data_IF_761062943427
#
_entry.id   IF_761062943427
#
_cell.length_a   1.000
_cell.length_b   1.000
_cell.length_c   1.000
_cell.angle_alpha   90.00
_cell.angle_beta   90.00
_cell.angle_gamma   90.00
#
_symmetry.space_group_name_H-M   'P 1'
#
loop_
_entity.id
_entity.type
_entity.pdbx_description
1 polymer ?
#
# COMPACT_ATOMS: atom_id res chain seq x y z
N UNK A 1 31.92 2.82 -5.44
CA UNK A 1 30.70 2.57 -7.16
C UNK A 1 30.15 1.26 -7.37
N UNK A 2 29.15 1.30 -6.75
CA UNK A 2 28.25 0.26 -7.00
C UNK A 2 27.00 0.75 -8.05
N UNK A 3 26.78 0.13 -9.13
CA UNK A 3 26.66 -0.05 -10.70
C UNK A 3 24.50 -0.19 -10.47
N UNK A 4 24.42 1.20 -11.10
CA UNK A 4 22.80 1.50 -11.25
C UNK A 4 22.68 0.40 -12.07
N UNK A 5 21.59 -0.56 -11.88
CA UNK A 5 20.67 -1.27 -12.73
C UNK A 5 20.03 -0.43 -13.95
N UNK A 6 20.55 -0.41 -14.83
CA UNK A 6 19.80 0.17 -16.04
C UNK A 6 18.75 -0.08 -17.13
N UNK A 7 18.00 -0.23 -16.43
CA UNK A 7 16.68 0.34 -17.34
C UNK A 7 15.60 1.20 -16.37
N UNK A 8 15.27 2.31 -17.27
CA UNK A 8 14.19 3.31 -17.03
C UNK A 8 12.81 2.70 -16.74
N UNK A 9 12.86 1.84 -15.87
CA UNK A 9 11.17 1.50 -15.76
C UNK A 9 10.46 1.76 -14.40
N UNK A 10 10.95 3.03 -14.13
CA UNK A 10 10.17 3.95 -12.93
C UNK A 10 9.43 5.19 -13.23
N UNK A 11 9.42 5.11 -14.05
CA UNK A 11 8.91 6.87 -14.40
C UNK A 11 7.45 7.34 -13.52
N UNK A 12 6.77 6.82 -12.97
CA UNK A 12 5.59 6.92 -12.62
C UNK A 12 5.74 6.69 -10.95
N UNK A 13 7.01 6.25 -10.32
CA UNK A 13 6.85 6.14 -8.24
C UNK A 13 8.11 6.54 -8.24
N UNK A 14 7.86 7.20 -6.85
CA UNK A 14 9.62 8.09 -6.22
C UNK A 14 8.99 7.65 -4.81
N UNK A 15 10.16 7.83 -4.34
CA UNK A 15 10.32 7.26 -2.53
C UNK A 15 11.47 8.18 -2.14
N UNK A 16 11.43 8.91 -1.08
CA UNK A 16 12.34 9.67 -0.66
C UNK A 16 12.34 9.36 0.88
N UNK A 17 13.11 9.50 1.69
CA UNK A 17 13.21 9.48 3.52
C UNK A 17 13.11 11.03 3.47
N UNK A 18 13.12 11.86 2.76
CA UNK A 18 12.31 13.20 3.07
C UNK A 18 11.09 13.57 2.82
N UNK A 19 10.51 14.32 3.13
CA UNK A 19 9.33 15.49 1.96
C UNK A 19 9.07 15.59 0.40
N UNK A 20 8.58 15.07 -0.07
CA UNK A 20 8.63 14.66 -1.67
C UNK A 20 8.55 16.53 -1.88
N UNK A 21 9.14 16.92 -3.34
CA UNK A 21 9.15 17.94 -3.29
C UNK A 21 7.93 18.18 -4.76
N UNK A 22 7.45 19.55 -4.54
CA UNK A 22 6.10 19.97 -6.28
C UNK A 22 7.10 19.29 -7.36
N UNK A 23 8.18 19.74 -7.95
CA UNK A 23 9.08 19.35 -8.92
C UNK A 23 9.19 18.07 -8.90
N UNK A 24 9.81 17.06 -8.26
CA UNK A 24 9.43 15.75 -7.93
C UNK A 24 7.71 14.87 -8.52
N UNK A 25 6.72 15.06 -7.43
CA UNK A 25 5.66 14.90 -7.83
C UNK A 25 5.23 15.03 -9.36
N UNK A 26 5.50 16.44 -9.53
CA UNK A 26 5.05 16.67 -10.74
C UNK A 26 5.39 16.05 -11.97
N UNK A 27 6.90 15.52 -11.61
CA UNK A 27 7.66 14.46 -12.76
C UNK A 27 7.07 12.88 -12.66
N UNK A 28 6.94 12.50 -11.37
CA UNK A 28 6.35 11.49 -11.47
C UNK A 28 4.68 10.97 -11.40
N UNK A 29 4.16 11.79 -10.94
CA UNK A 29 2.53 12.02 -10.51
C UNK A 29 2.03 13.18 -10.90
N UNK A 30 2.36 13.36 -12.42
CA UNK A 30 1.89 14.66 -12.75
C UNK A 30 -0.01 14.73 -13.04
N UNK A 31 -0.59 13.88 -12.90
CA UNK A 31 -1.99 13.55 -12.31
C UNK A 31 -2.48 13.91 -11.01
N UNK A 32 -1.27 14.46 -10.01
CA UNK A 32 -1.81 15.01 -8.50
C UNK A 32 -2.00 16.52 -9.12
N UNK A 33 -1.34 17.35 -10.17
CA UNK A 33 -1.58 18.91 -10.68
C UNK A 33 -2.29 18.92 -12.14
N UNK A 34 -3.53 17.58 -12.26
CA UNK A 34 -4.11 17.61 -12.81
C UNK A 34 -4.91 19.41 -12.61
N UNK A 35 -5.16 20.28 -13.82
CA UNK A 35 -6.18 21.30 -13.91
C UNK A 35 -7.58 21.40 -13.92
N UNK A 36 -8.15 20.21 -14.68
CA UNK A 36 -9.60 20.14 -15.28
C UNK A 36 -9.70 18.50 -14.91
N UNK A 37 -11.17 18.36 -14.77
CA UNK A 37 -11.74 17.02 -15.20
C UNK A 37 -11.64 16.60 -16.00
N UNK A 38 -11.65 14.87 -15.90
CA UNK A 38 -11.80 14.60 -17.51
C UNK A 38 -13.15 14.50 -17.87
N UNK A 39 -12.59 14.62 -19.66
CA UNK A 39 -14.65 15.07 -20.44
C UNK A 39 -15.66 14.15 -19.71
N UNK A 40 -15.32 13.23 -19.61
CA UNK A 40 -16.58 12.28 -19.28
C UNK A 40 -16.96 12.36 -17.61
N UNK A 41 -16.72 13.31 -17.37
CA UNK A 41 -17.48 13.88 -15.26
C UNK A 41 -18.32 15.09 -15.87
N UNK A 42 -19.27 14.29 -14.78
CA UNK A 42 -21.19 15.41 -15.21
C UNK A 42 -20.27 16.45 -14.25
N UNK A 43 -21.49 17.56 -14.43
CA UNK A 43 -21.57 19.20 -13.41
C UNK A 43 -21.68 18.58 -12.27
N UNK A 44 -22.01 17.41 -11.57
CA UNK A 44 -22.46 17.15 -10.18
C UNK A 44 -21.15 16.93 -9.70
N UNK A 45 -20.33 16.54 -9.87
CA UNK A 45 -18.21 16.13 -9.69
C UNK A 45 -17.89 17.24 -9.41
N UNK A 46 -17.76 17.36 -8.40
CA UNK A 46 -16.98 18.85 -7.75
C UNK A 46 -15.57 18.53 -8.09
N UNK A 47 -14.61 19.14 -8.97
CA UNK A 47 -13.49 18.42 -9.18
C UNK A 47 -12.56 19.50 -8.25
N UNK A 48 -11.95 19.11 -7.56
CA UNK A 48 -10.38 19.49 -6.50
C UNK A 48 -8.98 18.80 -7.35
N UNK A 49 -8.48 19.77 -7.55
CA UNK A 49 -6.57 19.28 -8.06
C UNK A 49 -6.32 18.44 -6.29
N UNK A 50 -5.66 17.07 -7.06
CA UNK A 50 -5.37 16.52 -5.50
C UNK A 50 -4.04 17.70 -4.93
N UNK A 51 -3.30 18.16 -6.03
CA UNK A 51 -2.33 19.18 -5.15
C UNK A 51 -2.86 20.11 -3.79
N UNK A 52 -3.83 20.78 -4.51
CA UNK A 52 -4.78 21.53 -3.52
C UNK A 52 -4.81 20.54 -2.14
N UNK A 53 -5.39 19.63 -2.05
CA UNK A 53 -5.62 18.67 -1.02
C UNK A 53 -4.34 18.66 -0.48
N UNK A 54 -3.71 18.36 -0.65
CA UNK A 54 -1.97 18.27 -0.41
C UNK A 54 -1.29 18.91 0.37
N UNK A 55 -1.58 20.55 -0.44
CA UNK A 55 -1.25 21.58 -0.05
C UNK A 55 -2.18 21.96 1.30
N UNK A 56 -3.09 21.73 1.88
CA UNK A 56 -4.36 21.95 3.02
C UNK A 56 -3.22 20.33 3.85
N UNK A 57 -3.28 19.74 3.71
CA UNK A 57 -2.51 18.87 4.48
C UNK A 57 -1.48 19.04 4.93
N UNK A 58 -0.74 19.43 3.70
CA UNK A 58 0.95 20.38 4.49
C UNK A 58 0.70 21.36 5.32
N UNK A 59 -0.33 22.58 5.55
CA UNK A 59 -0.63 22.98 6.49
C UNK A 59 -0.56 22.46 7.88
N UNK A 60 -1.32 21.18 7.88
CA UNK A 60 -1.40 20.89 8.96
C UNK A 60 -0.56 19.74 9.37
N UNK A 61 0.48 19.50 8.68
CA UNK A 61 1.68 19.09 9.35
C UNK A 61 1.99 17.61 8.48
N UNK A 62 1.11 17.36 7.49
CA UNK A 62 1.30 16.05 6.47
C UNK A 62 2.11 16.36 5.31
N UNK A 63 3.23 15.33 5.37
CA UNK A 63 4.09 15.85 4.02
C UNK A 63 4.15 14.69 3.44
N UNK A 64 4.47 14.36 2.00
CA UNK A 64 4.57 13.15 1.60
C UNK A 64 5.63 12.67 1.16
N UNK A 65 6.15 11.30 1.36
CA UNK A 65 7.28 10.60 1.30
C UNK A 65 7.33 9.89 0.11
N UNK A 66 6.48 9.23 -0.47
CA UNK A 66 6.07 8.27 -1.41
C UNK A 66 4.57 9.01 -2.39
N UNK A 67 4.86 8.61 -3.99
CA UNK A 67 4.02 8.69 -4.76
C UNK A 67 4.25 7.59 -5.47
N UNK A 68 3.04 7.38 -6.63
CA UNK A 68 2.77 6.74 -7.80
C UNK A 68 1.53 6.46 -8.37
N UNK A 69 1.59 6.99 -9.84
CA UNK A 69 0.18 6.69 -10.44
C UNK A 69 0.53 5.75 -11.50
N UNK A 70 -0.76 4.94 -11.72
CA UNK A 70 -1.31 4.04 -12.62
C UNK A 70 -0.36 4.45 -14.19
N UNK A 71 0.24 3.25 -14.68
CA UNK A 71 0.44 3.96 -16.35
C UNK A 71 -0.58 3.45 -17.34
N UNK A 72 -0.17 4.58 -18.21
CA UNK A 72 -1.46 4.45 -19.39
C UNK A 72 -0.90 4.48 -20.63
N UNK A 73 -0.98 3.97 -21.64
CA UNK A 73 -0.65 4.24 -22.94
C UNK A 73 -1.09 4.86 -23.74
N UNK A 74 -1.98 5.64 -23.25
CA UNK A 74 -2.83 6.56 -23.89
C UNK A 74 -2.42 7.87 -23.04
N UNK A 75 -1.96 8.92 -24.09
CA UNK A 75 -1.37 10.55 -23.39
C UNK A 75 -2.29 10.84 -22.95
N UNK A 76 -3.60 11.27 -23.42
CA UNK A 76 -4.41 11.78 -22.98
C UNK A 76 -5.31 11.67 -21.85
N UNK A 77 -4.58 10.37 -21.47
CA UNK A 77 -5.38 10.10 -19.77
C UNK A 77 -4.61 10.36 -18.68
N UNK A 78 -3.00 10.29 -19.26
CA UNK A 78 -1.89 10.43 -18.00
C UNK A 78 -1.82 11.18 -17.25
N UNK A 79 -2.54 12.58 -16.88
CA UNK A 79 -2.86 13.38 -16.33
C UNK A 79 -4.11 13.08 -15.01
N UNK A 80 -5.16 12.12 -15.75
CA UNK A 80 -6.39 11.47 -15.23
C UNK A 80 -6.17 10.08 -14.56
N UNK A 81 -5.20 9.53 -14.27
CA UNK A 81 -4.92 7.94 -14.13
C UNK A 81 -4.99 7.99 -12.57
N UNK A 82 -5.31 7.18 -11.85
CA UNK A 82 -4.97 7.11 -10.11
C UNK A 82 -4.03 6.85 -9.88
N UNK A 83 -3.61 7.63 -8.82
CA UNK A 83 -2.28 7.93 -8.19
C UNK A 83 -2.91 7.54 -6.35
N UNK A 84 -1.40 7.48 -6.07
CA UNK A 84 -1.18 6.99 -4.38
C UNK A 84 -0.38 8.26 -4.02
N UNK A 85 -0.32 9.10 -3.32
CA UNK A 85 0.61 9.76 -2.31
C UNK A 85 0.31 8.77 -0.71
N UNK A 86 1.27 8.37 -0.54
CA UNK A 86 2.23 7.94 1.03
C UNK A 86 1.90 9.55 2.25
N UNK A 87 1.68 10.02 2.87
CA UNK A 87 1.58 11.30 3.85
C UNK A 87 1.99 10.61 5.35
N UNK A 88 3.26 11.57 5.86
CA UNK A 88 3.51 10.96 7.31
C UNK A 88 3.22 12.15 7.95
N UNK A 89 3.15 12.66 9.29
CA UNK A 89 3.08 13.53 10.34
C UNK A 89 4.48 14.68 10.56
N UNK A 90 4.61 15.59 10.50
CA UNK A 90 5.77 16.29 10.85
C UNK A 90 6.13 15.88 12.43
N UNK A 91 7.35 15.61 12.91
CA UNK A 91 7.63 14.99 13.69
C UNK A 91 7.50 13.92 13.99
N UNK A 92 6.82 12.67 13.16
CA UNK A 92 6.48 10.99 13.24
C UNK A 92 6.85 10.67 12.16
N UNK A 93 8.36 11.13 11.45
CA UNK A 93 8.99 11.15 10.19
C UNK A 93 9.93 9.36 10.32
N UNK A 94 10.85 9.52 11.75
CA UNK A 94 11.62 8.37 12.37
C UNK A 94 11.15 7.71 13.15
N UNK A 95 11.80 6.25 12.89
CA UNK A 95 11.01 5.14 13.45
C UNK A 95 11.31 3.60 13.18
N UNK A 96 11.49 2.87 13.62
CA UNK A 96 11.22 1.28 12.79
C UNK A 96 10.18 1.61 11.72
N UNK A 97 8.80 1.76 12.56
CA UNK A 97 7.74 1.60 12.12
C UNK A 97 7.32 2.93 12.10
N UNK A 98 6.83 3.43 11.05
CA UNK A 98 5.89 5.30 11.09
C UNK A 98 4.81 4.98 11.01
N UNK A 99 3.52 6.13 11.05
CA UNK A 99 2.06 5.70 10.87
C UNK A 99 2.10 6.47 9.79
N UNK A 100 1.13 6.32 9.03
CA UNK A 100 1.30 6.65 7.10
C UNK A 100 -0.25 6.79 6.52
N UNK A 101 -0.30 8.20 6.32
CA UNK A 101 -1.95 8.23 5.83
C UNK A 101 -1.71 7.93 4.34
N UNK A 102 -2.47 6.92 3.68
CA UNK A 102 -2.13 6.56 2.02
C UNK A 102 -3.81 7.50 1.44
N UNK A 103 -2.89 8.56 0.63
CA UNK A 103 -4.18 9.32 -0.26
C UNK A 103 -4.33 8.77 -1.51
N UNK A 104 -5.48 7.91 -1.38
CA UNK A 104 -5.49 7.35 -3.24
C UNK A 104 -6.90 8.31 -4.26
N UNK A 105 -6.62 8.27 -5.24
CA UNK A 105 -7.60 9.51 -5.87
C UNK A 105 -7.37 9.20 -7.75
N UNK A 106 -8.14 9.18 -8.47
CA UNK A 106 -8.38 9.40 -9.97
C UNK A 106 -9.06 10.52 -10.02
N UNK A 107 -8.91 11.22 -11.31
CA UNK A 107 -9.41 12.40 -12.15
C UNK A 107 -10.55 11.56 -12.84
N UNK A 108 -10.01 10.28 -13.54
CA UNK A 108 -10.75 10.05 -14.40
C UNK A 108 -12.19 9.31 -13.31
N UNK A 109 -12.57 9.15 -12.69
CA UNK A 109 -13.88 8.96 -11.95
C UNK A 109 -13.64 6.93 -11.61
N UNK A 110 -12.23 6.26 -11.98
CA UNK A 110 -12.17 5.10 -11.56
C UNK A 110 -12.42 4.66 -9.58
N UNK A 111 -11.92 5.69 -9.28
CA UNK A 111 -11.99 5.99 -7.76
C UNK A 111 -12.14 7.35 -7.69
N UNK A 112 -12.91 7.58 -5.75
CA UNK A 112 -13.19 8.28 -5.28
C UNK A 112 -11.63 8.81 -4.33
N UNK A 113 -11.90 9.78 -3.77
CA UNK A 113 -10.91 10.09 -2.63
C UNK A 113 -10.48 8.69 -1.23
N UNK A 114 -10.05 8.57 -1.02
CA UNK A 114 -9.72 7.58 0.42
C UNK A 114 -8.53 7.45 0.66
N UNK A 115 -8.80 7.76 1.82
CA UNK A 115 -8.05 8.01 2.80
C UNK A 115 -7.23 6.74 4.13
N UNK A 116 -6.57 5.83 3.57
CA UNK A 116 -6.71 4.88 4.66
C UNK A 116 -5.05 4.59 5.33
N UNK A 117 -5.74 4.44 6.55
CA UNK A 117 -4.22 4.38 7.64
C UNK A 117 -3.39 3.30 7.21
N UNK A 118 -2.07 3.52 7.05
CA UNK A 118 -1.17 2.32 6.78
C UNK A 118 -0.34 2.65 7.93
N UNK A 119 1.02 1.81 8.26
CA UNK A 119 2.30 1.78 8.78
C UNK A 119 3.63 1.59 7.90
N UNK A 120 4.19 2.21 7.75
CA UNK A 120 5.52 1.91 7.22
C UNK A 120 7.01 1.97 7.78
N UNK A 121 7.68 0.33 7.50
CA UNK A 121 8.53 0.02 8.33
C UNK A 121 9.63 0.16 7.40
N UNK A 122 10.76 0.92 8.23
CA UNK A 122 11.82 1.47 7.37
C UNK A 122 12.89 0.20 6.98
N UNK A 123 13.01 -0.79 7.19
CA UNK A 123 13.75 -1.86 7.82
C UNK A 123 13.57 -3.30 6.15
N UNK A 124 12.43 -2.84 5.77
CA UNK A 124 11.96 -3.64 4.71
C UNK A 124 11.35 -2.26 3.18
N UNK A 125 11.66 -1.20 4.15
CA UNK A 125 10.81 0.11 2.81
C UNK A 125 9.10 -0.24 2.61
N UNK A 126 8.54 -1.39 3.16
CA UNK A 126 7.67 -1.99 2.63
C UNK A 126 6.40 -1.04 3.27
N UNK A 127 5.48 -0.80 2.70
CA UNK A 127 4.36 -0.09 3.27
C UNK A 127 3.00 -0.97 3.69
N UNK A 128 2.67 -0.95 4.87
CA UNK A 128 1.77 -1.59 5.16
C UNK A 128 0.21 -1.01 4.95
N UNK A 129 -0.84 -1.49 4.14
CA UNK A 129 -1.90 -0.62 4.28
C UNK A 129 -3.07 -1.76 5.27
N UNK A 130 -3.55 -1.03 6.12
CA UNK A 130 -4.17 -1.69 7.13
C UNK A 130 -5.59 -0.63 6.59
N UNK A 131 -6.59 -2.26 6.35
CA UNK A 131 -7.95 -2.07 6.10
C UNK A 131 -8.60 -2.81 5.39
N UNK A 132 -9.72 -3.89 6.00
CA UNK A 132 -11.33 -3.66 5.27
C UNK A 132 -11.90 -3.63 6.72
N UNK A 133 -11.42 -3.14 7.86
CA UNK A 133 -11.76 -3.03 9.07
C UNK A 133 -11.52 -2.17 9.79
N UNK A 134 -10.41 -1.40 9.94
CA UNK A 134 -10.13 -0.31 10.40
C UNK A 134 -10.15 1.34 9.45
N UNK A 135 -11.53 2.28 9.66
CA UNK A 135 -11.04 3.67 9.16
C UNK A 135 -10.66 3.82 7.53
N UNK A 136 -10.74 3.16 6.66
CA UNK A 136 -10.83 3.68 5.57
C UNK A 136 -12.00 5.01 5.38
N UNK A 137 -11.43 5.76 5.21
CA UNK A 137 -12.41 7.13 4.94
C UNK A 137 -12.35 7.56 3.55
N UNK A 138 -13.56 7.68 3.00
CA UNK A 138 -14.16 7.78 1.58
C UNK A 138 -14.53 9.12 1.36
N UNK A 139 -13.98 9.90 0.63
CA UNK A 139 -14.64 11.23 0.70
C UNK A 139 -15.11 11.46 -0.24
N UNK A 140 -16.68 11.70 -0.71
CA UNK A 140 -17.42 11.97 -1.63
C UNK A 140 -17.14 12.97 -2.78
N UNK A 141 -16.70 13.22 -3.97
CA UNK A 141 -16.45 14.11 -4.21
C UNK A 141 -17.43 15.51 -5.01
N UNK A 142 -18.63 15.87 -3.51
CA UNK A 142 -19.72 16.33 -3.69
C UNK A 142 -19.45 17.05 -2.27
N UNK A 143 -19.63 18.69 -2.62
CA UNK A 143 -19.84 19.77 -1.43
C UNK A 143 -18.40 19.93 -0.95
N UNK A 144 -18.07 20.30 0.36
CA UNK A 144 -16.73 21.04 1.03
C UNK A 144 -16.00 19.34 1.18
N UNK A 145 -15.50 18.62 0.13
CA UNK A 145 -14.36 18.43 -0.01
C UNK A 145 -12.80 18.47 0.57
N UNK A 146 -12.73 19.51 0.87
CA UNK A 146 -11.40 20.30 1.61
C UNK A 146 -11.66 20.05 2.83
N UNK A 147 -12.77 20.53 3.52
CA UNK A 147 -13.13 20.13 5.14
C UNK A 147 -13.06 18.85 5.53
N UNK A 148 -13.91 17.94 4.70
CA UNK A 148 -13.88 16.35 4.86
C UNK A 148 -12.72 15.41 4.65
N UNK A 149 -11.67 16.14 3.80
CA UNK A 149 -10.58 15.47 3.45
C UNK A 149 -9.69 15.66 4.40
N UNK A 150 -9.87 17.33 5.23
CA UNK A 150 -9.03 17.46 6.78
C UNK A 150 -9.94 16.58 7.90
N UNK A 151 -10.63 16.43 8.28
CA UNK A 151 -11.73 16.40 8.87
C UNK A 151 -10.72 14.56 9.14
N UNK A 152 -10.99 13.57 7.88
CA UNK A 152 -10.57 12.46 7.15
C UNK A 152 -8.85 12.25 7.71
N UNK A 153 -7.90 13.67 7.88
CA UNK A 153 -6.87 13.08 8.02
C UNK A 153 -6.63 12.70 9.78
N UNK A 154 -7.21 13.49 10.52
CA UNK A 154 -7.30 13.81 11.83
C UNK A 154 -8.15 12.36 12.12
N UNK A 155 -9.34 11.97 11.53
CA UNK A 155 -9.58 11.04 12.39
C UNK A 155 -9.10 9.56 12.20
N UNK A 156 -8.05 9.73 10.82
CA UNK A 156 -7.03 8.44 10.18
C UNK A 156 -5.94 8.44 11.88
N UNK A 157 -5.58 9.75 12.35
CA UNK A 157 -4.52 9.64 12.95
C UNK A 157 -5.03 8.80 14.43
N UNK A 158 -6.69 8.99 14.98
CA UNK A 158 -6.85 7.82 15.85
C UNK A 158 -7.00 6.52 15.99
N UNK A 159 -6.96 6.51 14.66
CA UNK A 159 -7.30 4.97 14.15
C UNK A 159 -5.67 4.57 14.30
N UNK A 160 -4.37 5.50 13.67
CA UNK A 160 -3.10 4.70 14.29
C UNK A 160 -2.57 4.12 15.42
N UNK A 161 -3.51 4.20 16.71
CA UNK A 161 -3.33 3.69 18.10
C UNK A 161 -3.70 2.57 18.45
N UNK A 162 -4.95 2.05 17.41
CA UNK A 162 -5.65 0.70 17.43
C UNK A 162 -4.38 -0.15 16.58
N UNK A 163 -4.03 0.42 15.69
CA UNK A 163 -2.81 -0.33 14.67
C UNK A 163 -1.86 -0.71 15.59
N UNK A 164 -1.07 0.30 16.19
CA UNK A 164 0.01 0.15 17.20
C UNK A 164 -0.14 -0.59 17.92
N UNK A 165 -1.17 -0.72 18.39
CA UNK A 165 -1.81 -1.77 19.54
C UNK A 165 -1.90 -3.26 18.92
N UNK A 166 -2.31 -3.51 17.81
CA UNK A 166 -2.62 -5.02 17.33
C UNK A 166 -1.25 -5.32 16.95
N UNK A 167 -0.39 -4.74 16.22
CA UNK A 167 0.66 -4.86 16.55
C UNK A 167 1.45 -5.37 17.50
N UNK A 168 1.38 -4.51 18.53
CA UNK A 168 1.88 -4.79 19.40
C UNK A 168 1.54 -6.19 20.24
N UNK A 169 0.39 -6.60 20.58
CA UNK A 169 -0.23 -7.78 20.37
C UNK A 169 0.27 -8.79 19.43
N UNK A 170 0.11 -8.47 17.89
CA UNK A 170 0.86 -9.74 17.05
C UNK A 170 2.43 -9.94 17.91
N UNK A 171 3.34 -9.09 18.45
CA UNK A 171 4.25 -9.23 18.17
C UNK A 171 5.19 -10.43 20.01
N UNK A 172 3.45 -10.40 20.50
CA UNK A 172 3.26 -11.30 21.65
C UNK A 172 2.69 -12.52 21.41
N UNK A 173 2.54 -12.80 20.14
CA UNK A 173 1.92 -14.35 19.80
C UNK A 173 2.69 -14.85 18.80
N UNK A 174 3.06 -15.48 19.91
CA UNK A 174 3.91 -17.12 18.96
C UNK A 174 3.27 -17.68 17.90
N UNK A 175 3.92 -18.15 17.05
CA UNK A 175 3.38 -19.02 16.03
C UNK A 175 4.26 -20.12 16.10
N UNK A 176 4.01 -21.41 15.83
CA UNK A 176 4.17 -22.51 15.63
C UNK A 176 4.87 -22.95 13.68
N UNK A 177 5.42 -23.95 13.51
CA UNK A 177 5.96 -23.95 12.00
C UNK A 177 5.04 -24.20 11.25
N UNK A 178 4.26 -25.17 11.84
CA UNK A 178 2.77 -25.70 10.97
C UNK A 178 1.30 -24.21 10.78
N UNK A 179 1.31 -23.55 12.27
CA UNK A 179 0.87 -22.15 12.00
C UNK A 179 1.40 -21.24 10.90
N UNK A 180 2.75 -20.97 10.79
CA UNK A 180 3.30 -20.04 9.88
C UNK A 180 2.89 -20.24 8.64
N UNK A 181 3.21 -21.86 8.22
CA UNK A 181 2.97 -22.19 7.16
C UNK A 181 0.97 -22.26 6.35
N UNK A 182 0.27 -22.68 7.39
CA UNK A 182 -0.89 -22.32 7.33
C UNK A 182 -1.15 -20.71 6.81
N UNK A 183 -1.03 -20.01 7.72
CA UNK A 183 -1.85 -18.50 7.54
C UNK A 183 -0.33 -17.97 5.97
N UNK A 184 0.73 -18.66 5.92
CA UNK A 184 1.33 -18.43 4.34
C UNK A 184 0.37 -19.32 3.19
N UNK A 185 0.00 -20.13 3.39
CA UNK A 185 -0.77 -21.26 2.35
C UNK A 185 -1.99 -20.58 1.98
N UNK A 186 -2.49 -19.80 3.00
CA UNK A 186 -3.93 -18.94 3.31
C UNK A 186 -4.04 -17.53 2.14
N UNK A 187 -2.71 -17.24 2.72
CA UNK A 187 -2.18 -15.79 1.99
C UNK A 187 -1.51 -16.03 0.62
N UNK A 188 -1.37 -17.70 -0.04
CA UNK A 188 -0.97 -18.11 -1.30
C UNK A 188 -2.44 -18.16 -2.51
N UNK A 189 -3.31 -19.14 -1.37
CA UNK A 189 -4.47 -19.51 -2.10
C UNK A 189 -5.07 -17.74 -2.54
N UNK A 190 -5.05 -17.41 -1.51
CA UNK A 190 -5.76 -15.73 -1.40
C UNK A 190 -5.02 -15.04 -3.15
N UNK A 191 -3.96 -15.05 -3.05
CA UNK A 191 -3.30 -14.19 -4.13
C UNK A 191 -3.48 -14.77 -5.44
N UNK A 192 -3.40 -16.23 -5.27
CA UNK A 192 -3.24 -16.80 -7.01
C UNK A 192 -4.86 -17.88 -7.34
N UNK A 193 -5.46 -18.49 -6.17
CA UNK A 193 -6.78 -19.21 -6.62
C UNK A 193 -7.99 -18.29 -5.45
N UNK A 194 -8.16 -16.92 -5.64
CA UNK A 194 -8.97 -16.38 -4.91
C UNK A 194 -10.45 -17.20 -4.72
N UNK A 195 -11.25 -17.83 -5.72
CA UNK A 195 -12.23 -18.33 -5.85
C UNK A 195 -12.29 -19.60 -5.97
N UNK A 196 -11.19 -20.12 -5.04
CA UNK A 196 -10.72 -21.76 -4.98
C UNK A 196 -11.55 -22.67 -6.33
N UNK A 197 -11.35 -22.01 -7.73
CA UNK A 197 -11.25 -22.57 -8.52
C UNK A 197 -10.34 -23.71 -8.93
N UNK A 198 -9.03 -24.03 -8.02
CA UNK A 198 -7.97 -24.99 -8.18
C UNK A 198 -7.06 -24.51 -9.27
N UNK A 199 -6.74 -23.25 -9.44
CA UNK A 199 -5.58 -22.50 -9.91
C UNK A 199 -4.23 -22.48 -9.53
N UNK A 200 -3.59 -23.10 -10.05
CA UNK A 200 -1.90 -23.16 -10.42
C UNK A 200 -1.33 -22.26 -9.45
N UNK A 201 -0.89 -22.63 -8.01
CA UNK A 201 -0.05 -21.81 -7.24
C UNK A 201 1.70 -22.38 -7.70
N UNK A 202 2.15 -21.06 -7.81
CA UNK A 202 3.55 -21.18 -8.58
C UNK A 202 4.45 -21.52 -6.92
N UNK A 203 4.35 -21.77 -5.94
CA UNK A 203 4.97 -21.42 -4.76
C UNK A 203 4.64 -22.33 -3.43
N UNK A 204 5.32 -22.95 -2.84
CA UNK A 204 5.15 -23.47 -1.74
C UNK A 204 4.87 -22.12 -0.62
N UNK A 205 4.58 -22.91 0.38
CA UNK A 205 4.17 -21.37 2.37
C UNK A 205 5.58 -21.92 2.51
N UNK A 206 6.50 -22.41 2.22
CA UNK A 206 8.22 -22.13 2.77
C UNK A 206 8.74 -21.06 1.61
N UNK A 207 8.08 -20.67 0.51
CA UNK A 207 8.86 -20.14 0.04
C UNK A 207 8.67 -18.53 0.20
N UNK A 208 7.85 -17.93 0.61
CA UNK A 208 7.14 -17.05 1.13
C UNK A 208 7.50 -16.78 2.81
N UNK A 209 7.49 -17.83 3.24
CA UNK A 209 8.22 -17.16 4.62
C UNK A 209 9.96 -17.30 4.76
N UNK A 210 10.65 -17.17 3.64
CA UNK A 210 11.93 -17.32 3.73
C UNK A 210 12.07 -15.97 3.87
N UNK A 211 13.57 -15.81 5.12
CA UNK A 211 13.98 -14.37 5.89
C UNK A 211 14.35 -13.74 4.72
N UNK A 212 14.26 -12.98 4.57
CA UNK A 212 15.10 -11.72 3.89
C UNK A 212 16.52 -11.04 4.13
N UNK A 213 16.41 -10.67 5.56
CA UNK A 213 17.12 -10.25 6.53
C UNK A 213 16.85 -10.90 7.85
N UNK A 214 18.21 -10.88 8.62
CA UNK A 214 17.88 -11.71 10.32
C UNK A 214 17.08 -10.87 11.17
N UNK A 215 16.39 -9.34 11.33
CA UNK A 215 15.51 -8.77 11.50
C UNK A 215 14.25 -9.47 11.34
N UNK A 216 13.89 -10.55 10.35
CA UNK A 216 12.43 -10.91 10.49
C UNK A 216 12.70 -12.22 10.60
N UNK A 217 13.29 -12.85 11.25
CA UNK A 217 13.76 -14.41 11.78
C UNK A 217 12.96 -14.93 13.28
N UNK A 218 12.04 -13.94 13.54
CA UNK A 218 11.20 -14.00 14.52
C UNK A 218 10.04 -15.03 14.29
N UNK A 219 9.31 -15.59 15.02
CA UNK A 219 8.14 -16.72 15.10
C UNK A 219 6.84 -16.01 15.39
N UNK A 220 7.18 -14.87 15.53
CA UNK A 220 5.74 -14.19 16.08
C UNK A 220 5.10 -13.43 15.04
N UNK A 221 3.66 -13.24 14.99
CA UNK A 221 2.76 -13.20 14.40
C UNK A 221 2.98 -12.09 13.27
N UNK A 222 2.89 -10.94 13.78
CA UNK A 222 3.47 -9.77 13.37
C UNK A 222 4.88 -10.38 12.34
N UNK A 223 6.01 -10.76 12.58
CA UNK A 223 6.98 -10.74 12.33
C UNK A 223 6.57 -11.97 10.75
N UNK A 224 5.72 -13.19 10.93
CA UNK A 224 5.62 -13.71 9.85
C UNK A 224 5.02 -13.16 8.62
N UNK A 225 3.59 -12.54 9.30
CA UNK A 225 2.68 -12.03 8.63
C UNK A 225 3.76 -10.85 7.48
N UNK A 226 4.65 -10.33 8.49
CA UNK A 226 5.73 -9.20 7.30
C UNK A 226 6.56 -9.73 6.85
N UNK A 227 7.26 -11.49 6.30
CA UNK A 227 7.88 -12.24 5.74
C UNK A 227 6.99 -12.47 4.94
N UNK A 228 5.21 -12.81 4.82
CA UNK A 228 4.88 -13.22 3.47
C UNK A 228 4.15 -11.96 3.07
N UNK A 229 3.79 -10.55 3.55
CA UNK A 229 4.00 -9.36 2.61
C UNK A 229 4.23 -8.94 1.73
N UNK A 230 6.15 -9.36 2.62
CA UNK A 230 7.58 -8.68 1.28
C UNK A 230 7.37 -9.87 0.69
N UNK A 231 7.40 -11.13 0.92
CA UNK A 231 7.95 -11.89 -0.49
C UNK A 231 6.58 -11.68 -1.10
N UNK A 232 5.51 -11.92 -1.07
CA UNK A 232 4.24 -11.72 -2.11
C UNK A 232 4.15 -10.40 -3.01
N UNK A 233 4.68 -8.86 -2.12
CA UNK A 233 4.94 -7.95 -2.69
C UNK A 233 5.96 -7.86 -3.72
N UNK A 234 7.20 -8.06 -3.30
CA UNK A 234 8.36 -7.75 -3.87
C UNK A 234 8.99 -8.93 -4.48
N UNK A 235 7.84 -10.14 -5.05
CA UNK A 235 7.45 -11.38 -5.93
C UNK A 235 9.63 -11.77 -5.77
N UNK A 236 9.79 -11.86 -7.17
CA UNK A 236 11.29 -12.62 -7.77
C UNK A 236 11.72 -13.94 -6.86
N UNK A 237 10.93 -14.60 -6.32
CA UNK A 237 11.07 -16.23 -5.70
C UNK A 237 10.80 -16.92 -6.56
N UNK A 238 11.44 -17.83 -6.79
CA UNK A 238 11.49 -19.26 -7.71
C UNK A 238 10.26 -20.02 -7.43
N UNK A 239 9.68 -20.39 -8.68
CA UNK A 239 9.01 -21.19 -8.55
C UNK A 239 8.36 -22.38 -9.95
N UNK A 240 7.37 -22.56 -9.92
CA UNK A 240 7.07 -23.78 -11.42
C UNK A 240 5.94 -22.90 -11.76
N UNK A 241 5.67 -22.98 -13.07
CA UNK A 241 4.55 -22.61 -13.70
C UNK A 241 3.49 -23.53 -14.13
N UNK A 242 2.08 -23.55 -14.38
CA UNK A 242 0.91 -24.61 -14.53
C UNK A 242 1.94 -25.89 -15.74
N UNK A 243 2.68 -25.53 -16.68
CA UNK A 243 3.43 -26.35 -17.34
C UNK A 243 4.90 -26.78 -17.12
N UNK A 244 5.03 -26.46 -15.34
CA UNK A 244 6.42 -27.32 -14.77
C UNK A 244 7.49 -26.65 -15.13
N UNK A 245 7.45 -25.48 -16.07
CA UNK A 245 8.41 -24.92 -15.74
C UNK A 245 9.28 -23.78 -14.85
N UNK A 246 10.63 -23.96 -14.90
CA UNK A 246 10.97 -22.29 -13.79
C UNK A 246 10.53 -21.52 -14.01
N UNK A 247 10.56 -20.21 -13.48
CA UNK A 247 10.21 -18.72 -13.43
C UNK A 247 10.06 -18.35 -11.97
N UNK A 248 10.55 -17.12 -12.37
CA UNK A 248 10.44 -16.23 -10.99
C UNK A 248 8.71 -15.15 -11.03
N UNK A 249 8.31 -15.40 -9.51
CA UNK A 249 7.13 -14.25 -9.53
C UNK A 249 7.01 -13.21 -9.65
N UNK A 250 6.30 -12.61 -10.58
CA UNK A 250 6.56 -11.00 -10.36
C UNK A 250 6.11 -10.39 -9.18
N UNK A 251 6.43 -9.01 -9.23
CA UNK A 251 5.90 -8.14 -8.21
C UNK A 251 4.92 -7.64 -8.12
N UNK A 252 3.94 -6.88 -7.57
CA UNK A 252 3.01 -6.57 -7.31
C UNK A 252 2.81 -4.97 -7.99
N UNK A 253 2.70 -4.62 -8.86
CA UNK A 253 2.92 -3.24 -9.42
C UNK A 253 1.76 -2.10 -9.82
N UNK A 254 0.55 -2.91 -9.91
CA UNK A 254 -0.43 -1.89 -9.66
C UNK A 254 -1.33 -1.68 -8.71
N UNK A 255 -1.61 -0.16 -7.90
CA UNK A 255 -2.44 -0.03 -6.83
C UNK A 255 -3.39 -0.58 -6.60
N UNK A 256 -4.17 -1.06 -7.27
CA UNK A 256 -5.62 -1.92 -6.81
C UNK A 256 -5.21 -3.19 -6.35
N UNK A 257 -4.14 -3.56 -6.91
CA UNK A 257 -3.61 -4.68 -6.31
C UNK A 257 -2.56 -5.22 -5.05
N UNK A 258 -2.17 -3.90 -4.64
CA UNK A 258 -1.12 -3.73 -3.88
C UNK A 258 -2.13 -3.76 -2.99
N UNK A 259 -2.78 -2.30 -2.87
CA UNK A 259 -3.80 -2.44 -1.74
C UNK A 259 -4.62 -3.34 -1.42
N UNK A 260 -5.14 -4.73 -2.50
CA UNK A 260 -6.16 -5.32 -1.97
C UNK A 260 -5.29 -6.35 -1.83
N UNK A 261 -4.07 -6.97 -1.63
CA UNK A 261 -3.57 -7.73 -1.34
C UNK A 261 -2.83 -7.08 0.47
N UNK A 262 -2.17 -6.05 0.58
CA UNK A 262 -2.05 -5.47 1.64
C UNK A 262 -3.15 -5.79 3.12
N UNK A 263 -4.34 -5.30 1.94
CA UNK A 263 -5.72 -5.37 3.47
C UNK A 263 -5.50 -6.93 3.71
N UNK A 264 -5.94 -7.64 2.08
CA UNK A 264 -6.17 -9.10 3.01
C UNK A 264 -5.37 -9.91 3.90
N UNK A 265 -4.06 -9.81 3.70
CA UNK A 265 -3.16 -9.85 4.84
C UNK A 265 -2.91 -9.51 6.33
N UNK A 266 -3.50 -8.04 6.39
CA UNK A 266 -3.64 -7.57 7.30
C UNK A 266 -4.94 -8.00 8.01
N UNK A 267 -6.18 -8.45 7.32
CA UNK A 267 -7.24 -9.07 8.08
C UNK A 267 -6.91 -10.10 8.51
N UNK A 268 -6.11 -11.63 7.74
CA UNK A 268 -5.65 -12.46 7.92
C UNK A 268 -4.79 -12.71 9.35
N UNK A 269 -3.81 -11.61 9.30
CA UNK A 269 -3.25 -11.31 10.86
C UNK A 269 -4.04 -11.14 11.66
N UNK A 270 -4.97 -10.07 11.76
CA UNK A 270 -6.09 -9.52 12.51
C UNK A 270 -7.29 -10.63 13.12
N UNK A 271 -7.19 -11.98 12.14
CA UNK A 271 -8.27 -12.98 12.74
C UNK A 271 -7.45 -14.17 13.12
N UNK A 272 -6.19 -14.24 12.86
CA UNK A 272 -5.00 -15.04 13.80
C UNK A 272 -5.26 -14.62 14.91
N UNK A 273 -4.78 -13.04 14.93
CA UNK A 273 -4.83 -12.48 16.80
C UNK A 273 -5.80 -12.92 17.16
N UNK A 274 -7.01 -12.56 16.64
CA UNK A 274 -8.66 -13.12 17.49
C UNK A 274 -8.36 -14.11 17.99
N UNK A 275 -8.13 -15.34 17.15
CA UNK A 275 -7.86 -16.54 17.83
C UNK A 275 -7.18 -17.32 18.89
N UNK A 276 -5.88 -16.55 19.09
CA UNK A 276 -4.72 -17.00 19.84
C UNK A 276 -4.72 -15.78 21.14
N UNK A 277 -5.12 -14.55 20.90
CA UNK A 277 -5.69 -14.18 22.21
C UNK A 277 -7.20 -14.75 23.19
#
# INVERSE_FOLDING_TARGET
MARLSSVFRSANVIRKERALTNDELMRCVPSVFSGEKHESRSDRYTYIPTITLLDNLRKEGFQPFFACQTRTRDAGKREHTKHMLRLRREGEIAGEEVPEIILLNSHDGSSSYQMIPGMFRFVCMNGIVCGQTFGEIRVPHKGDVVGQVIEGAFEVLDIFDGVKESRGEMKEIGLSKDEQRIFAEIALNWKYDDKGEGKHIPLEPDDILQVRRPEDDKSDLWTTYQRVQENMTKGGLWGKNAKGKHQRTRAVNGIDGDVKLNRALWEMAEKMKALKS
#
